data_IF_287827083685
#
_entry.id   IF_287827083685
#
_cell.length_a   1.000
_cell.length_b   1.000
_cell.length_c   1.000
_cell.angle_alpha   90.00
_cell.angle_beta   90.00
_cell.angle_gamma   90.00
#
_symmetry.space_group_name_H-M   'P 1'
#
loop_
_entity.id
_entity.type
_entity.pdbx_description
1 polymer ?
#
# COMPACT_ATOMS: atom_id res chain seq x y z
N UNK A 1 7.96 11.69 25.49
CA UNK A 1 7.40 11.28 24.51
C UNK A 1 8.41 11.16 23.44
N UNK A 2 7.78 9.49 23.11
CA UNK A 2 9.14 9.09 22.07
C UNK A 2 8.13 9.92 20.84
N UNK A 3 8.62 10.80 20.47
CA UNK A 3 8.66 11.09 18.81
C UNK A 3 8.69 10.19 17.78
N UNK A 4 7.55 9.86 17.01
CA UNK A 4 8.07 8.47 15.77
C UNK A 4 9.33 9.07 14.71
N UNK A 5 9.83 8.46 14.64
CA UNK A 5 11.09 8.59 13.51
C UNK A 5 10.75 8.88 12.08
N UNK A 6 11.42 9.48 10.80
CA UNK A 6 10.83 9.74 9.79
C UNK A 6 10.72 8.24 9.02
N UNK A 7 11.37 7.34 9.59
CA UNK A 7 11.62 5.58 8.94
C UNK A 7 10.04 5.17 9.12
N UNK A 8 9.33 5.54 10.52
CA UNK A 8 8.17 4.58 11.03
C UNK A 8 7.48 5.13 10.55
N UNK A 9 7.43 6.49 9.85
CA UNK A 9 6.30 6.98 9.10
C UNK A 9 6.61 6.54 7.62
N UNK A 10 7.79 6.14 7.20
CA UNK A 10 7.58 6.20 5.96
C UNK A 10 7.28 4.46 5.78
N UNK A 11 7.48 3.36 6.77
CA UNK A 11 6.62 2.24 6.94
C UNK A 11 4.71 2.28 7.02
N UNK A 12 4.51 3.45 7.44
CA UNK A 12 3.10 3.90 7.05
C UNK A 12 2.30 3.41 5.46
N UNK A 13 1.70 2.54 5.60
CA UNK A 13 0.68 2.65 4.04
C UNK A 13 0.02 3.69 4.43
N UNK A 14 0.50 4.09 3.17
CA UNK A 14 -0.94 5.75 2.92
C UNK A 14 -1.48 5.01 1.49
N UNK A 15 -2.36 5.34 1.49
CA UNK A 15 -3.80 5.35 0.38
C UNK A 15 -2.96 6.16 -0.71
N UNK A 16 -2.90 5.35 -2.04
CA UNK A 16 -2.24 6.14 -3.28
C UNK A 16 -3.34 6.54 -3.99
N UNK A 17 -3.72 7.19 -4.42
CA UNK A 17 -4.83 7.83 -5.41
C UNK A 17 -3.80 8.56 -6.95
N UNK A 18 -4.28 7.73 -8.36
CA UNK A 18 -3.16 8.01 -9.00
C UNK A 18 -4.36 8.32 -9.97
N UNK A 19 -4.40 9.94 -10.80
CA UNK A 19 -5.71 9.91 -11.40
C UNK A 19 -4.46 10.40 -13.05
N UNK A 20 -5.55 10.04 -14.37
CA UNK A 20 -4.69 10.71 -15.42
C UNK A 20 -5.31 11.97 -15.64
N UNK A 21 -3.84 13.00 -15.85
CA UNK A 21 -4.27 14.23 -16.16
C UNK A 21 -3.69 14.96 -17.40
N UNK A 22 -3.75 16.32 -17.78
CA UNK A 22 -2.89 16.81 -18.20
C UNK A 22 -1.97 18.25 -17.85
N UNK A 23 -0.26 18.14 -18.80
CA UNK A 23 -0.07 19.16 -18.26
C UNK A 23 -0.32 20.49 -18.92
N UNK A 24 -0.02 21.75 -18.71
CA UNK A 24 -0.35 22.84 -19.36
C UNK A 24 -0.02 22.88 -21.13
N UNK A 25 0.81 22.12 -21.36
CA UNK A 25 0.78 22.06 -22.61
C UNK A 25 0.39 21.18 -23.80
N UNK A 26 -0.77 20.59 -22.69
CA UNK A 26 -1.82 19.28 -23.23
C UNK A 26 -1.21 18.42 -23.42
N UNK A 27 -0.11 17.82 -22.96
CA UNK A 27 0.50 16.51 -23.26
C UNK A 27 -0.29 15.67 -21.87
N UNK A 28 -0.41 14.34 -22.05
CA UNK A 28 -0.89 13.38 -21.37
C UNK A 28 0.37 13.15 -19.78
N UNK A 29 -0.41 13.22 -18.81
CA UNK A 29 0.30 12.99 -17.70
C UNK A 29 -0.41 12.12 -16.78
N UNK A 30 0.15 11.98 -15.38
CA UNK A 30 -0.58 11.23 -14.29
C UNK A 30 -0.11 12.04 -13.22
N UNK A 31 -1.24 12.29 -12.45
CA UNK A 31 -1.28 12.99 -10.83
C UNK A 31 -1.76 12.04 -9.59
N UNK A 32 -0.25 12.02 -8.89
CA UNK A 32 -0.28 10.94 -8.06
C UNK A 32 -0.87 11.79 -6.27
N UNK A 33 -1.25 11.31 -5.70
CA UNK A 33 -1.27 11.74 -3.98
C UNK A 33 -1.93 11.28 -3.32
N UNK A 34 -1.75 11.61 -1.67
CA UNK A 34 -2.18 10.65 -0.97
C UNK A 34 -2.89 11.49 -0.45
N UNK A 35 -4.34 11.83 -0.28
CA UNK A 35 -5.21 11.96 0.20
C UNK A 35 -5.70 12.24 1.68
N UNK A 36 -4.76 11.58 2.46
CA UNK A 36 -4.25 11.86 3.93
C UNK A 36 -3.17 12.98 3.98
N UNK A 37 -2.80 13.07 3.23
CA UNK A 37 -1.23 14.33 3.45
C UNK A 37 -1.87 14.87 2.24
N UNK A 38 -2.95 16.00 2.71
CA UNK A 38 -3.53 17.31 2.04
C UNK A 38 -2.31 17.98 1.72
N UNK A 39 -2.05 17.95 0.15
CA UNK A 39 -0.96 18.77 -0.66
C UNK A 39 0.22 18.03 -0.58
N UNK A 40 0.47 16.45 -0.79
CA UNK A 40 1.38 15.83 -0.90
C UNK A 40 1.02 15.41 -1.94
N UNK A 41 1.02 15.88 -3.10
CA UNK A 41 0.80 15.63 -4.76
C UNK A 41 2.16 15.59 -5.48
N UNK A 42 2.17 14.61 -6.46
CA UNK A 42 2.99 14.86 -7.82
C UNK A 42 2.55 14.08 -9.22
N UNK A 43 3.03 14.45 -10.02
CA UNK A 43 3.02 14.22 -11.39
C UNK A 43 4.03 13.54 -11.91
N UNK A 44 3.41 12.69 -12.88
CA UNK A 44 4.32 11.92 -13.94
C UNK A 44 3.76 11.88 -15.24
N UNK A 45 4.80 11.31 -16.38
CA UNK A 45 4.51 11.21 -17.69
C UNK A 45 3.83 9.89 -17.77
N UNK A 46 4.18 8.80 -16.38
CA UNK A 46 4.03 7.09 -16.28
C UNK A 46 3.07 7.61 -14.89
N UNK A 47 2.49 6.39 -14.77
CA UNK A 47 1.58 5.90 -13.27
C UNK A 47 2.94 5.24 -12.93
N UNK A 48 3.68 4.71 -12.74
CA UNK A 48 5.00 4.52 -12.10
C UNK A 48 5.92 5.68 -12.06
N UNK A 49 5.85 6.27 -12.58
CA UNK A 49 7.08 7.71 -12.39
C UNK A 49 6.25 8.11 -11.47
N UNK A 50 4.79 8.97 -11.67
CA UNK A 50 4.24 9.84 -10.50
C UNK A 50 4.10 8.95 -8.82
N UNK A 51 3.80 7.75 -9.32
CA UNK A 51 3.91 6.78 -7.90
C UNK A 51 5.42 7.04 -7.07
N UNK A 52 6.71 6.91 -7.83
CA UNK A 52 8.11 7.22 -7.14
C UNK A 52 8.49 8.94 -6.77
N UNK A 53 7.76 9.55 -7.85
CA UNK A 53 7.71 10.95 -7.27
C UNK A 53 7.11 11.53 -6.12
N UNK A 54 5.72 10.87 -6.05
CA UNK A 54 4.80 10.49 -4.56
C UNK A 54 5.49 10.10 -3.14
N UNK A 55 6.34 9.37 -3.45
CA UNK A 55 7.22 8.31 -2.96
C UNK A 55 8.09 9.42 -1.89
N UNK A 56 9.17 10.31 -3.13
CA UNK A 56 10.42 10.86 -2.83
C UNK A 56 9.44 12.57 -2.19
N UNK A 57 7.71 13.02 -2.43
CA UNK A 57 7.35 13.94 -2.36
C UNK A 57 6.73 13.77 -0.42
N UNK A 58 6.66 12.57 -0.46
CA UNK A 58 6.31 12.39 1.30
C UNK A 58 7.42 12.28 2.30
N UNK A 59 8.20 11.67 1.66
CA UNK A 59 9.33 12.15 2.43
C UNK A 59 9.87 13.07 2.85
N UNK A 60 10.15 13.93 1.97
CA UNK A 60 9.95 15.46 2.32
C UNK A 60 9.30 16.24 2.95
N UNK A 61 7.62 16.18 2.49
CA UNK A 61 6.82 16.37 3.47
C UNK A 61 6.98 16.04 4.69
N UNK A 62 7.19 14.67 5.38
CA UNK A 62 7.35 14.66 7.02
C UNK A 62 7.96 14.75 7.14
N UNK A 63 9.52 14.96 6.79
CA UNK A 63 10.88 15.36 6.78
C UNK A 63 10.79 16.92 7.53
N UNK A 64 9.99 17.85 6.16
CA UNK A 64 9.56 18.84 6.78
C UNK A 64 8.48 18.97 8.34
N UNK A 65 7.04 18.47 7.85
CA UNK A 65 6.58 18.51 9.43
C UNK A 65 7.34 18.31 11.16
N UNK A 66 8.27 17.07 10.49
CA UNK A 66 9.60 16.77 11.91
C UNK A 66 9.92 17.62 12.27
N UNK A 67 10.73 18.65 11.29
CA UNK A 67 11.62 19.28 11.78
C UNK A 67 10.73 21.31 12.09
N UNK A 68 9.42 21.33 11.85
CA UNK A 68 8.65 22.36 11.96
C UNK A 68 7.90 22.05 13.39
N UNK A 69 8.27 20.95 14.07
CA UNK A 69 7.44 20.38 15.65
C UNK A 69 6.10 20.50 15.17
N UNK A 70 5.51 19.93 13.64
CA UNK A 70 3.88 19.86 13.54
C UNK A 70 3.74 18.07 13.39
N UNK A 71 2.55 17.89 13.76
CA UNK A 71 1.94 16.56 13.61
C UNK A 71 1.79 16.10 12.39
N UNK A 72 1.83 14.96 12.43
CA UNK A 72 1.64 13.91 10.83
C UNK A 72 0.85 13.58 10.97
N UNK A 73 0.15 13.81 10.08
CA UNK A 73 -1.44 12.66 9.81
C UNK A 73 -1.39 11.46 9.79
N UNK A 74 -1.48 10.52 10.43
CA UNK A 74 -1.68 9.06 9.77
C UNK A 74 -2.31 8.26 8.81
N UNK A 75 -2.02 7.42 7.98
CA UNK A 75 -3.28 6.95 7.40
C UNK A 75 -4.45 6.75 8.11
N UNK A 76 -5.44 6.50 7.74
CA UNK A 76 -6.70 5.98 8.05
C UNK A 76 -6.85 4.35 7.75
N UNK A 77 -5.81 3.60 8.51
CA UNK A 77 -5.46 2.03 8.44
C UNK A 77 -5.31 1.57 9.90
N UNK A 78 -6.12 0.76 10.08
CA UNK A 78 -6.51 0.28 11.18
C UNK A 78 -6.45 1.44 12.71
N UNK A 79 -7.16 1.39 13.03
CA UNK A 79 -8.16 1.65 14.43
C UNK A 79 -7.31 0.88 15.37
N UNK A 80 -5.83 1.53 16.32
CA UNK A 80 -5.84 1.13 17.43
C UNK A 80 -6.72 0.74 18.12
N UNK A 81 -7.94 -0.03 18.07
CA UNK A 81 -9.14 0.06 19.02
C UNK A 81 -8.32 -0.02 20.17
N UNK A 82 -8.30 1.02 21.17
CA UNK A 82 -8.21 0.86 22.24
C UNK A 82 -9.56 -0.64 22.65
N UNK A 83 -9.27 -1.75 22.60
CA UNK A 83 -10.10 -3.17 23.44
C UNK A 83 -10.23 -2.56 24.78
N UNK A 84 -11.04 -1.72 24.93
CA UNK A 84 -11.43 -1.53 26.76
C UNK A 84 -11.32 -3.15 27.07
N UNK A 85 -10.57 -3.43 28.37
CA UNK A 85 -9.78 -4.58 29.07
C UNK A 85 -10.47 -5.86 29.22
N UNK A 86 -12.00 -5.67 28.60
CA UNK A 86 -12.78 -6.86 28.93
C UNK A 86 -12.91 -7.49 27.60
N UNK A 87 -12.70 -8.87 27.90
CA UNK A 87 -12.61 -10.26 27.20
C UNK A 87 -11.68 -10.85 26.21
N UNK A 88 -10.18 -10.68 26.23
CA UNK A 88 -9.82 -10.61 25.25
C UNK A 88 -9.52 -12.59 25.32
N UNK A 89 -10.30 -13.45 25.85
CA UNK A 89 -10.32 -14.93 25.95
C UNK A 89 -11.44 -15.17 24.95
N UNK A 90 -12.21 -14.20 24.28
CA UNK A 90 -13.12 -14.69 23.54
C UNK A 90 -12.88 -14.51 22.40
N UNK A 91 -11.73 -13.49 21.58
CA UNK A 91 -11.07 -13.73 19.82
C UNK A 91 -9.90 -14.34 19.60
N UNK A 92 -9.83 -15.10 20.44
CA UNK A 92 -8.53 -15.96 20.20
C UNK A 92 -8.69 -17.49 19.63
N UNK A 93 -10.44 -18.05 20.31
CA UNK A 93 -10.76 -19.18 20.27
C UNK A 93 -11.16 -19.18 18.36
N UNK A 94 -11.43 -18.26 17.62
CA UNK A 94 -11.88 -17.58 16.04
C UNK A 94 -10.54 -17.61 15.19
N UNK A 95 -9.35 -17.24 15.47
CA UNK A 95 -8.02 -17.12 15.29
C UNK A 95 -7.75 -18.45 14.57
N UNK A 96 -7.82 -19.19 16.08
CA UNK A 96 -7.21 -20.89 15.82
C UNK A 96 -7.77 -21.72 15.13
N UNK A 97 -8.98 -21.52 14.20
CA UNK A 97 -9.80 -22.77 13.99
C UNK A 97 -9.81 -22.51 11.96
N UNK A 98 -9.01 -21.49 11.52
CA UNK A 98 -8.61 -20.97 10.53
C UNK A 98 -7.55 -21.76 9.99
N UNK A 99 -6.88 -22.21 10.71
CA UNK A 99 -5.63 -22.42 10.13
C UNK A 99 -5.35 -24.31 9.82
N UNK A 100 -6.06 -24.43 9.67
CA UNK A 100 -6.07 -26.32 9.24
C UNK A 100 -6.83 -26.56 7.69
N UNK A 101 -7.05 -25.76 7.42
CA UNK A 101 -7.61 -25.98 6.09
C UNK A 101 -6.90 -25.30 4.57
N UNK A 102 -5.66 -24.67 4.70
CA UNK A 102 -5.15 -23.63 4.08
C UNK A 102 -3.70 -24.11 3.44
N UNK A 103 -3.06 -24.99 3.93
CA UNK A 103 -1.61 -26.01 3.48
C UNK A 103 -1.96 -26.94 2.97
N UNK A 104 -2.61 -26.79 1.13
CA UNK A 104 -2.30 -27.68 0.24
C UNK A 104 -2.92 -26.59 -1.47
N UNK A 105 -2.29 -25.57 -1.67
CA UNK A 105 -2.22 -25.51 -3.56
C UNK A 105 -0.74 -24.45 -3.42
N UNK A 106 0.74 -24.51 -3.57
CA UNK A 106 1.27 -24.10 -3.99
C UNK A 106 1.88 -25.21 -4.57
N UNK A 107 1.98 -25.80 -5.70
CA UNK A 107 3.22 -26.24 -6.34
C UNK A 107 2.38 -27.50 -7.65
N UNK A 108 2.45 -26.93 -8.40
CA UNK A 108 2.50 -27.21 -9.85
C UNK A 108 1.35 -26.97 -11.02
N UNK A 109 2.37 -25.63 -11.71
CA UNK A 109 1.44 -25.61 -12.79
C UNK A 109 2.60 -25.07 -13.93
N UNK A 110 4.18 -25.35 -13.73
CA UNK A 110 5.09 -25.40 -14.83
C UNK A 110 5.38 -26.89 -15.16
N UNK A 111 4.27 -27.25 -16.01
CA UNK A 111 4.81 -28.31 -16.72
C UNK A 111 3.71 -29.03 -18.47
N UNK A 112 4.56 -28.21 -19.22
CA UNK A 112 3.72 -28.71 -20.47
C UNK A 112 3.78 -30.48 -20.58
N UNK A 113 2.58 -30.99 -21.43
CA UNK A 113 2.86 -32.25 -22.07
C UNK A 113 2.75 -32.01 -23.57
N UNK A 114 3.87 -32.16 -24.46
CA UNK A 114 4.09 -32.39 -25.59
C UNK A 114 3.51 -34.09 -25.96
N UNK A 115 2.33 -34.29 -26.39
CA UNK A 115 2.14 -35.47 -27.04
C UNK A 115 1.84 -35.58 -29.03
N UNK A 116 2.60 -35.91 -29.29
CA UNK A 116 2.38 -36.04 -31.02
C UNK A 116 0.86 -37.44 -31.44
N UNK A 117 0.30 -36.72 -32.38
CA UNK A 117 -0.17 -37.83 -33.29
C UNK A 117 -1.31 -39.15 -32.89
N UNK A 118 -2.37 -39.29 -33.13
CA UNK A 118 -2.29 -40.43 -34.15
C UNK A 118 -3.73 -40.54 -35.16
N UNK A 119 -3.99 -40.98 -36.03
CA UNK A 119 -4.59 -40.65 -37.41
C UNK A 119 -5.76 -41.93 -37.13
N UNK A 120 -6.91 -41.41 -37.61
CA UNK A 120 -8.21 -42.20 -38.03
C UNK A 120 -9.06 -41.81 -38.92
N UNK A 121 -8.96 -42.20 -40.34
CA UNK A 121 -9.86 -41.71 -41.65
C UNK A 121 -9.77 -43.50 -42.03
#
# INVERSE_FOLDING_TARGET
MTKLTLEDYMKQSYDTIIVPDQFTDGSLCYRAEHPQLKGCMSHGQTPEEAEQNLKDAKRLYISTLLKKGLDVPLPQGITSGTFSSLSYSYIVTVVNQVEELAITNVHKQFSMPHMVESKQS
#
